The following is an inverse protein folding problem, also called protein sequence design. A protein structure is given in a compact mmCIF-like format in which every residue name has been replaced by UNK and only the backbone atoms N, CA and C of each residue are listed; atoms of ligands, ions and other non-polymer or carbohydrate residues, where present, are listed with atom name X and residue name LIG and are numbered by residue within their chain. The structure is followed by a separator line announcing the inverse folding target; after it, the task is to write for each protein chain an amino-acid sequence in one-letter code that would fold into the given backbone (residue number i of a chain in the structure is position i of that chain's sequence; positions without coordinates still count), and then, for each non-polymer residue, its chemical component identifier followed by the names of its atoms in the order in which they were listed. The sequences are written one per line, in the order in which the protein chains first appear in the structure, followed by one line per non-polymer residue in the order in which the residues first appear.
data_IF_981267891813
#
_entry.id   IF_981267891813
#
_cell.length_a   1.000
_cell.length_b   1.000
_cell.length_c   1.000
_cell.angle_alpha   90.00
_cell.angle_beta   90.00
_cell.angle_gamma   90.00
#
_symmetry.space_group_name_H-M   'P 1'
#
loop_
_entity.id
_entity.type
_entity.pdbx_description
1 polymer ?
#
# COMPACT_ATOMS: atom_id res chain seq x y z
N UNK A 1 -35.11 -40.48 -39.40
CA UNK A 1 -35.60 -39.04 -39.06
C UNK A 1 -35.75 -39.11 -38.06
N UNK A 2 -34.89 -38.04 -36.62
CA UNK A 2 -34.94 -37.75 -35.87
C UNK A 2 -34.49 -36.19 -35.77
N UNK A 3 -34.92 -35.05 -35.45
CA UNK A 3 -34.33 -34.05 -35.35
C UNK A 3 -34.57 -33.89 -34.17
N UNK A 4 -32.90 -33.31 -33.27
CA UNK A 4 -32.88 -32.95 -32.10
C UNK A 4 -32.69 -31.73 -31.83
N UNK A 5 -33.65 -30.49 -32.19
CA UNK A 5 -33.59 -29.71 -31.39
C UNK A 5 -33.05 -29.23 -30.34
N UNK A 6 -31.51 -28.84 -30.76
CA UNK A 6 -30.55 -27.70 -29.33
C UNK A 6 -31.83 -26.83 -28.69
N UNK A 7 -31.66 -26.81 -27.33
CA UNK A 7 -32.36 -25.50 -26.77
C UNK A 7 -31.72 -24.08 -26.96
N UNK A 8 -31.98 -23.04 -27.46
CA UNK A 8 -31.50 -22.22 -27.99
C UNK A 8 -31.49 -21.79 -26.15
N UNK A 9 -29.98 -21.10 -25.62
CA UNK A 9 -28.88 -20.55 -25.07
C UNK A 9 -29.63 -19.06 -24.12
N UNK A 10 -30.61 -18.89 -23.66
CA UNK A 10 -31.28 -17.46 -23.61
C UNK A 10 -30.57 -16.99 -22.65
N UNK A 11 -29.31 -15.87 -23.27
CA UNK A 11 -28.95 -14.43 -22.91
C UNK A 11 -30.02 -13.87 -22.65
N UNK A 12 -30.24 -13.99 -21.32
CA UNK A 12 -30.77 -12.66 -20.61
C UNK A 12 -30.62 -11.25 -21.05
N UNK A 13 -31.00 -11.05 -21.89
CA UNK A 13 -30.39 -9.94 -22.53
C UNK A 13 -30.69 -8.23 -21.75
N UNK A 14 -29.60 -7.67 -20.87
CA UNK A 14 -29.68 -6.84 -19.83
C UNK A 14 -30.35 -5.19 -20.38
N UNK A 15 -31.66 -4.90 -19.73
CA UNK A 15 -31.98 -3.66 -20.91
C UNK A 15 -31.05 -2.89 -20.55
N UNK A 16 -30.99 -2.28 -21.75
CA UNK A 16 -30.69 -0.94 -22.10
C UNK A 16 -31.40 0.69 -21.61
N UNK A 17 -30.75 1.29 -21.21
CA UNK A 17 -31.25 2.84 -20.86
C UNK A 17 -32.54 3.60 -21.62
N UNK A 18 -32.47 3.07 -22.78
CA UNK A 18 -33.73 3.14 -24.39
C UNK A 18 -34.79 2.66 -23.22
N UNK A 19 -34.36 1.34 -22.99
CA UNK A 19 -35.86 0.06 -23.10
C UNK A 19 -36.21 0.38 -21.40
N UNK A 20 -35.35 0.75 -20.28
CA UNK A 20 -36.06 1.52 -19.04
C UNK A 20 -36.68 3.14 -19.61
N UNK A 21 -36.39 3.32 -20.21
CA UNK A 21 -37.35 5.05 -20.26
C UNK A 21 -38.37 4.84 -21.47
N UNK A 22 -38.50 3.75 -21.90
CA UNK A 22 -39.95 3.04 -22.68
C UNK A 22 -40.53 2.51 -21.73
N UNK A 23 -40.41 1.52 -21.29
CA UNK A 23 -41.13 0.66 -20.09
C UNK A 23 -41.92 1.81 -19.24
N UNK A 24 -40.67 2.84 -18.46
CA UNK A 24 -41.07 3.94 -17.14
C UNK A 24 -41.79 4.90 -17.92
N UNK A 25 -42.26 5.13 -19.01
CA UNK A 25 -43.00 6.31 -20.28
C UNK A 25 -42.08 7.76 -20.00
N UNK A 26 -40.95 8.06 -19.84
CA UNK A 26 -39.94 9.18 -19.91
C UNK A 26 -38.94 8.78 -20.88
N UNK A 27 -38.27 10.17 -20.65
CA UNK A 27 -37.34 10.21 -21.60
C UNK A 27 -35.70 9.79 -20.96
N UNK A 28 -34.85 9.17 -21.50
CA UNK A 28 -33.26 8.84 -21.19
C UNK A 28 -32.61 9.60 -20.66
N UNK A 29 -32.74 10.68 -20.75
CA UNK A 29 -32.41 12.01 -19.75
C UNK A 29 -32.90 12.12 -18.74
N UNK A 30 -34.26 11.67 -18.17
CA UNK A 30 -35.12 11.61 -17.14
C UNK A 30 -34.49 10.57 -16.31
N UNK A 31 -34.32 8.97 -17.29
CA UNK A 31 -33.68 8.00 -16.53
C UNK A 31 -32.54 8.09 -15.74
N UNK A 32 -31.44 8.71 -16.53
CA UNK A 32 -30.00 8.82 -16.45
C UNK A 32 -30.14 10.38 -15.21
N UNK A 33 -31.06 11.00 -14.86
CA UNK A 33 -30.80 11.89 -13.83
C UNK A 33 -31.86 11.25 -12.30
N UNK A 34 -32.39 10.50 -13.01
CA UNK A 34 -33.32 9.33 -11.42
C UNK A 34 -31.95 8.30 -11.00
N UNK A 35 -31.53 8.20 -11.94
CA UNK A 35 -30.54 6.96 -11.90
C UNK A 35 -29.20 7.84 -10.86
N UNK A 36 -29.10 8.63 -11.12
CA UNK A 36 -27.50 9.80 -10.66
C UNK A 36 -27.89 10.53 -9.48
N UNK A 37 -29.46 10.27 -9.15
CA UNK A 37 -29.60 10.89 -7.66
C UNK A 37 -29.85 12.25 -7.65
N UNK A 38 -30.05 12.97 -9.24
CA UNK A 38 -30.52 14.01 -9.30
C UNK A 38 -32.20 14.92 -8.91
N UNK A 39 -32.28 16.33 -8.05
CA UNK A 39 -32.99 16.65 -7.36
C UNK A 39 -34.28 16.83 -8.12
N UNK A 40 -33.85 17.28 -9.32
CA UNK A 40 -34.62 18.41 -10.64
C UNK A 40 -35.53 16.98 -11.06
N UNK A 41 -35.87 15.90 -10.46
CA UNK A 41 -36.98 14.75 -11.22
C UNK A 41 -38.30 14.70 -10.58
N UNK A 42 -39.35 14.88 -11.18
CA UNK A 42 -40.63 14.37 -10.19
C UNK A 42 -40.72 13.41 -9.67
N UNK A 43 -41.25 13.55 -8.44
CA UNK A 43 -41.65 11.93 -7.93
C UNK A 43 -42.39 10.80 -8.29
N UNK A 44 -43.32 11.19 -9.46
CA UNK A 44 -43.10 10.72 -10.30
C UNK A 44 -42.96 9.68 -11.13
N UNK A 45 -41.96 10.47 -11.86
CA UNK A 45 -41.44 9.98 -12.91
C UNK A 45 -40.03 9.27 -11.87
N UNK A 46 -39.57 9.92 -10.87
CA UNK A 46 -38.95 8.90 -9.85
C UNK A 46 -39.27 7.58 -9.66
N UNK A 47 -40.55 7.93 -9.23
CA UNK A 47 -40.71 6.43 -8.68
C UNK A 47 -41.30 5.08 -9.86
N UNK A 48 -41.72 5.99 -11.01
CA UNK A 48 -42.05 5.08 -11.75
C UNK A 48 -40.03 4.56 -12.77
N UNK A 49 -39.66 5.19 -13.05
CA UNK A 49 -38.44 4.54 -13.33
C UNK A 49 -37.69 3.64 -12.18
N UNK A 50 -37.65 3.73 -10.40
CA UNK A 50 -36.83 2.96 -9.65
C UNK A 50 -37.87 1.63 -9.54
N UNK A 51 -39.56 1.11 -10.22
CA UNK A 51 -40.39 0.28 -10.53
C UNK A 51 -39.61 -0.59 -11.26
N UNK A 52 -39.30 0.09 -12.40
CA UNK A 52 -38.84 -0.75 -13.85
C UNK A 52 -37.55 -1.25 -13.43
N UNK A 53 -36.17 -0.52 -12.82
CA UNK A 53 -35.42 -0.48 -12.11
C UNK A 53 -35.28 -1.83 -11.66
N UNK A 54 -35.98 -2.20 -10.23
CA UNK A 54 -36.01 -3.01 -9.71
C UNK A 54 -36.96 -4.41 -10.01
N UNK A 55 -38.01 -4.17 -11.29
CA UNK A 55 -38.56 -5.45 -11.26
C UNK A 55 -38.01 -6.09 -12.82
N UNK A 56 -36.95 -5.50 -13.60
CA UNK A 56 -35.98 -5.74 -14.18
C UNK A 56 -34.47 -5.88 -13.66
N UNK A 57 -34.54 -5.54 -12.58
CA UNK A 57 -32.79 -5.74 -12.20
C UNK A 57 -31.56 -4.90 -13.10
N UNK A 58 -32.51 -3.84 -13.90
CA UNK A 58 -31.51 -3.01 -14.34
C UNK A 58 -30.54 -2.44 -13.79
N UNK A 59 -29.10 -2.59 -13.99
CA UNK A 59 -27.92 -1.96 -13.07
C UNK A 59 -27.48 -1.51 -14.61
N UNK A 60 -27.40 -0.12 -13.71
CA UNK A 60 -26.48 1.33 -14.79
C UNK A 60 -25.06 0.00 -15.44
N UNK A 61 -25.40 0.32 -16.77
CA UNK A 61 -23.81 -0.35 -17.90
C UNK A 61 -22.96 0.90 -17.30
N UNK A 62 -21.93 0.63 -16.14
CA UNK A 62 -20.58 0.90 -15.95
C UNK A 62 -19.88 1.70 -17.34
N UNK A 63 -19.77 0.44 -18.26
CA UNK A 63 -19.22 0.77 -19.65
C UNK A 63 -19.79 1.87 -20.47
N UNK A 64 -21.03 1.57 -20.33
CA UNK A 64 -22.09 2.85 -21.38
C UNK A 64 -21.95 3.88 -20.81
N UNK A 65 -21.30 4.20 -19.51
CA UNK A 65 -21.58 5.28 -18.85
C UNK A 65 -20.02 5.99 -18.75
N UNK A 66 -18.90 5.23 -19.53
CA UNK A 66 -17.67 5.30 -19.41
C UNK A 66 -17.33 5.88 -20.92
N UNK A 67 -18.31 5.09 -21.89
CA UNK A 67 -18.44 5.31 -23.16
C UNK A 67 -19.16 6.82 -24.04
N UNK A 68 -19.87 7.04 -22.50
CA UNK A 68 -20.58 8.51 -22.82
C UNK A 68 -19.99 9.85 -22.18
N UNK A 69 -18.29 9.51 -21.76
CA UNK A 69 -17.63 10.82 -20.93
C UNK A 69 -17.83 10.55 -19.55
N UNK A 70 -19.12 9.81 -19.41
CA UNK A 70 -19.02 9.44 -17.57
C UNK A 70 -17.72 8.67 -16.67
N UNK A 71 -17.70 8.84 -15.57
CA UNK A 71 -16.65 7.89 -15.24
C UNK A 71 -17.36 6.71 -14.44
N UNK A 72 -16.31 5.67 -14.51
CA UNK A 72 -16.27 4.41 -14.17
C UNK A 72 -16.84 4.05 -13.01
N UNK A 73 -16.12 4.91 -12.00
CA UNK A 73 -16.55 4.52 -10.68
C UNK A 73 -15.21 3.47 -10.17
N UNK A 74 -14.54 3.38 -10.86
CA UNK A 74 -13.64 2.48 -10.77
C UNK A 74 -11.96 2.91 -10.24
N UNK A 75 -11.26 2.49 -9.59
CA UNK A 75 -9.57 2.95 -9.14
C UNK A 75 -9.10 1.75 -10.07
N UNK A 76 -8.12 1.71 -9.98
CA UNK A 76 -6.85 1.24 -10.42
C UNK A 76 -6.02 0.86 -9.45
N UNK A 77 -5.63 -0.56 -8.54
CA UNK A 77 -4.14 -0.22 -7.57
C UNK A 77 -3.72 -1.38 -7.63
N UNK A 78 -1.96 -1.38 -7.95
CA UNK A 78 -1.34 -2.12 -8.31
C UNK A 78 -0.61 -2.15 -6.45
N UNK A 79 0.28 -3.54 -6.48
CA UNK A 79 1.14 -3.70 -5.49
C UNK A 79 2.14 -4.55 -5.92
N UNK A 80 3.48 -4.89 -5.24
CA UNK A 80 3.89 -6.15 -5.71
C UNK A 80 3.65 -7.08 -5.27
N UNK A 81 3.18 -7.56 -4.04
CA UNK A 81 2.25 -8.68 -3.37
C UNK A 81 1.17 -8.36 -2.47
N UNK A 82 0.39 -9.77 -2.64
CA UNK A 82 -0.78 -9.00 -1.94
C UNK A 82 -1.19 -10.12 -0.71
N UNK A 83 0.08 -10.81 -0.58
CA UNK A 83 0.27 -11.87 0.69
C UNK A 83 0.72 -11.36 2.15
N UNK A 84 1.68 -10.06 1.88
CA UNK A 84 2.10 -9.54 3.09
C UNK A 84 1.15 -8.38 4.12
N UNK A 85 0.69 -8.99 5.29
CA UNK A 85 0.01 -7.88 6.30
C UNK A 85 -0.03 -6.40 5.98
N UNK A 86 1.67 -5.92 5.47
CA UNK A 86 2.40 -4.82 4.90
C UNK A 86 0.93 -3.85 3.88
N UNK A 87 0.87 -4.96 2.56
CA UNK A 87 0.14 -4.20 1.72
C UNK A 87 -1.25 -4.18 2.03
N UNK A 88 -1.83 -5.07 2.52
CA UNK A 88 -3.37 -5.37 3.05
C UNK A 88 -3.61 -4.06 3.93
N UNK A 89 -2.83 -3.73 4.51
CA UNK A 89 -3.38 -2.85 5.73
C UNK A 89 -3.50 -1.45 4.65
N UNK A 90 -2.33 -1.40 3.89
CA UNK A 90 -2.53 -0.04 2.51
C UNK A 90 -3.83 -0.33 1.95
N UNK A 91 -4.01 -1.26 1.55
CA UNK A 91 -5.22 -1.68 0.77
C UNK A 91 -6.82 -1.69 1.39
N UNK A 92 -6.59 -1.91 2.76
CA UNK A 92 -8.06 -1.92 3.50
C UNK A 92 -8.36 -0.37 4.01
N UNK A 93 -7.67 0.67 3.83
CA UNK A 93 -7.44 2.10 4.22
C UNK A 93 -7.82 2.43 3.03
N UNK A 94 -7.86 2.46 1.87
CA UNK A 94 -7.92 2.75 0.51
C UNK A 94 -9.19 2.35 0.10
N UNK A 95 -9.80 1.19 0.00
CA UNK A 95 -11.00 0.41 0.39
C UNK A 95 -12.12 1.13 0.66
N UNK A 96 -11.50 1.56 2.40
CA UNK A 96 -12.46 2.24 2.84
C UNK A 96 -12.86 3.41 2.56
N UNK A 97 -11.98 4.27 2.09
CA UNK A 97 -11.97 5.34 1.52
C UNK A 97 -12.57 5.79 0.33
N UNK A 98 -12.46 4.95 -1.00
CA UNK A 98 -12.92 4.60 -1.78
C UNK A 98 -14.78 3.96 -1.77
N UNK A 99 -14.77 3.43 -0.92
CA UNK A 99 -16.17 3.16 -0.71
C UNK A 99 -17.25 4.32 0.05
N UNK A 100 -16.40 5.18 0.87
CA UNK A 100 -16.90 6.62 1.34
C UNK A 100 -17.67 7.61 -0.33
N UNK A 101 -16.25 7.41 -1.17
CA UNK A 101 -16.49 8.26 -2.11
C UNK A 101 -17.63 7.34 -3.27
N UNK A 102 -18.39 6.03 -2.87
CA UNK A 102 -18.96 5.94 -4.27
C UNK A 102 -18.30 4.66 -4.81
N UNK A 103 -16.95 4.90 -5.11
CA UNK A 103 -16.13 3.98 -5.93
C UNK A 103 -16.02 2.41 -5.41
N UNK A 104 -15.29 1.98 -6.43
CA UNK A 104 -14.27 0.47 -6.05
C UNK A 104 -13.27 0.34 -6.73
N UNK A 105 -12.33 -0.76 -5.38
CA UNK A 105 -11.09 -1.08 -6.17
C UNK A 105 -10.97 -1.95 -7.17
N UNK A 106 -10.23 -2.07 -8.06
CA UNK A 106 -9.73 -3.04 -9.16
C UNK A 106 -8.45 -3.55 -8.81
N UNK A 107 -8.40 -4.55 -8.12
CA UNK A 107 -6.81 -4.80 -7.60
C UNK A 107 -6.07 -5.76 -8.74
N UNK A 108 -5.01 -5.28 -9.00
CA UNK A 108 -3.99 -5.92 -10.41
C UNK A 108 -3.10 -6.05 -10.03
N UNK A 109 -2.74 -7.30 -9.52
CA UNK A 109 -1.70 -8.16 -8.84
C UNK A 109 -0.56 -7.99 -9.99
N UNK A 110 0.99 -7.81 -9.97
CA UNK A 110 1.99 -7.86 -10.33
C UNK A 110 1.77 -9.09 -11.44
N UNK A 111 2.91 -8.99 -12.54
CA UNK A 111 3.18 -10.43 -13.06
C UNK A 111 4.75 -9.78 -13.31
N UNK A 112 5.23 -10.17 -13.06
CA UNK A 112 7.24 -10.25 -12.73
C UNK A 112 7.96 -10.58 -14.05
N UNK A 113 7.03 -9.57 -15.09
CA UNK A 113 7.57 -9.49 -16.19
C UNK A 113 7.37 -8.15 -16.83
N UNK A 114 8.63 -6.87 -16.75
CA UNK A 114 8.35 -5.32 -16.78
C UNK A 114 7.61 -4.91 -17.65
N UNK A 115 7.96 -5.40 -18.56
CA UNK A 115 7.28 -4.95 -20.35
C UNK A 115 5.61 -5.49 -20.03
N UNK A 116 5.15 -6.66 -19.45
CA UNK A 116 3.83 -6.57 -19.63
C UNK A 116 3.17 -5.49 -18.40
N UNK A 117 4.14 -5.40 -17.11
CA UNK A 117 3.35 -4.17 -16.49
C UNK A 117 2.76 -2.92 -16.90
N UNK A 118 3.86 -2.29 -17.30
CA UNK A 118 3.79 -1.11 -18.20
C UNK A 118 2.77 -0.75 -18.87
N UNK A 119 2.90 -2.25 -19.93
CA UNK A 119 1.31 -2.02 -20.58
C UNK A 119 0.04 -2.20 -19.95
N UNK A 120 0.15 -2.67 -19.12
CA UNK A 120 -1.37 -3.19 -17.80
C UNK A 120 -1.71 -1.85 -17.62
N UNK A 121 -0.49 -1.10 -16.72
CA UNK A 121 -0.77 0.39 -16.09
C UNK A 121 -1.25 1.16 -17.28
N UNK A 122 -1.12 0.83 -18.50
CA UNK A 122 -1.51 1.85 -19.44
C UNK A 122 -2.89 1.21 -20.04
N UNK A 123 -3.36 0.39 -19.88
CA UNK A 123 -4.68 -0.12 -20.27
C UNK A 123 -5.51 -0.32 -18.96
N UNK A 124 -5.35 -0.27 -17.79
CA UNK A 124 -5.70 0.24 -16.63
C UNK A 124 -6.47 1.94 -16.65
N UNK A 125 -5.37 2.69 -17.25
CA UNK A 125 -5.66 3.71 -17.18
C UNK A 125 -6.47 4.33 -18.51
N UNK A 126 -6.62 3.47 -19.45
CA UNK A 126 -6.84 3.77 -20.68
C UNK A 126 -8.50 3.72 -20.82
N UNK A 127 -9.46 4.05 -20.02
CA UNK A 127 -10.55 3.77 -19.65
C UNK A 127 -11.45 2.97 -19.49
N UNK A 128 -10.59 2.28 -18.28
CA UNK A 128 -10.95 0.91 -17.53
C UNK A 128 -11.28 1.40 -16.33
N UNK A 129 -10.74 2.26 -15.59
CA UNK A 129 -10.46 2.75 -14.72
C UNK A 129 -10.64 4.53 -14.64
N UNK A 130 -10.96 5.31 -13.53
CA UNK A 130 -10.79 6.59 -13.61
C UNK A 130 -9.19 7.12 -13.31
N UNK A 131 -8.90 6.18 -12.38
CA UNK A 131 -7.64 6.92 -11.92
C UNK A 131 -6.72 5.50 -11.51
N UNK A 132 -5.32 5.19 -10.96
CA UNK A 132 -4.99 4.24 -10.32
C UNK A 132 -4.33 5.23 -8.75
N UNK A 133 -4.24 3.73 -8.05
CA UNK A 133 -3.08 3.91 -6.60
C UNK A 133 -1.99 3.01 -7.38
N UNK A 134 -1.09 3.38 -7.25
CA UNK A 134 0.70 2.65 -7.16
C UNK A 134 1.27 2.58 -5.88
N UNK A 135 1.41 1.33 -5.31
CA UNK A 135 1.68 1.07 -3.67
C UNK A 135 3.24 0.28 -4.35
N UNK A 136 3.99 1.39 -3.94
CA UNK A 136 5.58 0.71 -4.43
C UNK A 136 6.24 0.50 -5.23
N UNK A 137 5.53 1.15 -6.63
CA UNK A 137 5.93 0.73 -7.76
C UNK A 137 7.37 0.56 -8.48
N UNK A 138 7.04 -0.47 -9.08
CA UNK A 138 8.53 -0.98 -9.81
C UNK A 138 9.30 -0.47 -10.84
N UNK A 139 8.04 0.74 -11.54
CA UNK A 139 8.55 1.32 -12.58
C UNK A 139 9.70 2.89 -12.68
N UNK A 140 10.20 2.87 -13.43
CA UNK A 140 10.91 4.03 -13.53
C UNK A 140 10.69 5.12 -12.89
N UNK A 141 11.38 6.09 -12.64
CA UNK A 141 10.71 7.78 -12.59
C UNK A 141 10.16 8.67 -14.03
N UNK A 142 11.52 7.92 -14.94
CA UNK A 142 10.87 8.47 -16.05
C UNK A 142 9.74 7.68 -16.84
N UNK A 143 9.42 6.48 -16.53
CA UNK A 143 7.68 6.04 -16.75
C UNK A 143 7.10 6.95 -16.47
N UNK A 144 7.09 6.68 -14.63
CA UNK A 144 6.04 7.48 -13.93
C UNK A 144 5.83 8.63 -14.31
N UNK A 145 7.00 10.01 -15.01
CA UNK A 145 6.82 10.75 -15.36
C UNK A 145 6.11 11.34 -16.40
N UNK A 146 6.30 10.03 -17.54
CA UNK A 146 5.56 9.76 -19.18
C UNK A 146 4.22 9.61 -18.87
N UNK A 147 4.13 8.86 -18.02
CA UNK A 147 2.37 8.44 -17.56
C UNK A 147 1.27 10.01 -17.10
N UNK A 148 2.02 10.53 -16.19
CA UNK A 148 1.50 12.03 -15.98
C UNK A 148 1.45 12.88 -16.59
N UNK A 149 2.38 13.29 -17.36
CA UNK A 149 2.78 13.97 -19.10
C UNK A 149 1.60 13.89 -19.96
N UNK A 150 1.22 12.57 -19.98
CA UNK A 150 0.55 11.75 -20.82
C UNK A 150 -1.44 11.87 -20.21
N UNK A 151 -1.14 12.82 -19.02
CA UNK A 151 -2.45 13.28 -18.08
C UNK A 151 -3.33 11.72 -17.36
N UNK A 152 -2.32 10.82 -17.51
CA UNK A 152 -3.11 9.86 -16.32
C UNK A 152 -3.40 9.93 -14.77
N UNK A 153 -4.54 9.91 -14.47
CA UNK A 153 -4.66 10.18 -12.83
C UNK A 153 -4.04 9.23 -11.93
N UNK A 154 -2.88 9.04 -11.18
CA UNK A 154 -2.59 8.44 -10.34
C UNK A 154 -2.00 9.04 -8.83
N UNK A 155 -1.66 8.61 -8.08
CA UNK A 155 -0.67 8.31 -6.50
C UNK A 155 -0.40 7.40 -6.39
N UNK A 156 0.82 7.65 -5.86
CA UNK A 156 1.99 6.70 -5.40
C UNK A 156 1.96 6.80 -3.82
N UNK A 157 1.43 5.24 -2.97
CA UNK A 157 2.12 5.24 -1.77
C UNK A 157 3.32 4.45 -1.99
N UNK A 158 4.20 5.17 -0.60
CA UNK A 158 5.31 4.42 -0.31
C UNK A 158 6.63 4.38 -1.99
N UNK A 159 6.75 5.96 -2.41
CA UNK A 159 7.83 5.72 -3.45
C UNK A 159 9.03 5.24 -2.81
N UNK A 160 9.45 3.60 -4.44
CA UNK A 160 10.64 3.58 -4.16
C UNK A 160 11.86 4.15 -4.24
N UNK A 161 11.86 5.18 -5.48
CA UNK A 161 12.57 6.28 -5.68
C UNK A 161 12.08 7.30 -5.95
N UNK A 162 13.32 8.62 -5.84
CA UNK A 162 12.93 9.96 -6.12
C UNK A 162 12.04 10.26 -7.44
N UNK A 163 10.91 10.70 -7.29
CA UNK A 163 10.22 11.05 -8.47
C UNK A 163 10.09 12.68 -8.71
N UNK A 164 9.63 12.72 -10.12
CA UNK A 164 9.37 14.42 -10.70
C UNK A 164 8.14 15.09 -9.48
N UNK A 165 8.73 15.72 -8.96
CA UNK A 165 7.87 16.88 -7.95
C UNK A 165 6.59 16.85 -8.14
N UNK A 166 5.94 16.59 -9.67
CA UNK A 166 4.37 16.88 -10.20
C UNK A 166 3.56 15.29 -9.45
N UNK A 167 4.10 14.20 -9.35
CA UNK A 167 3.71 13.08 -9.10
C UNK A 167 3.49 13.08 -7.54
N UNK A 168 1.81 13.05 -7.43
CA UNK A 168 1.88 13.19 -6.38
C UNK A 168 2.00 11.73 -4.87
N UNK A 169 2.44 11.79 -4.03
CA UNK A 169 3.09 10.34 -3.29
C UNK A 169 2.45 10.67 -1.64
N UNK A 170 2.08 9.79 -1.13
CA UNK A 170 1.94 9.08 0.05
C UNK A 170 3.05 8.82 0.84
N UNK A 171 3.91 8.92 1.88
CA UNK A 171 4.91 8.01 2.48
C UNK A 171 5.45 8.53 3.91
N UNK A 172 5.70 7.57 4.51
CA UNK A 172 5.54 7.61 6.14
C UNK A 172 7.02 8.19 6.71
N UNK A 173 6.81 8.81 7.65
CA UNK A 173 8.46 9.69 8.20
C UNK A 173 9.59 8.43 8.32
N UNK A 174 10.21 7.94 7.39
CA UNK A 174 10.99 6.45 7.74
C UNK A 174 12.15 7.13 8.73
N UNK A 175 13.04 8.16 8.50
CA UNK A 175 14.19 8.43 9.15
C UNK A 175 13.77 9.19 10.57
N UNK A 176 12.77 9.39 10.81
CA UNK A 176 12.23 9.86 12.03
C UNK A 176 12.09 8.97 12.79
N UNK A 177 11.36 7.61 12.28
CA UNK A 177 10.55 6.53 12.97
C UNK A 177 12.07 5.81 13.36
N UNK A 178 13.01 5.83 12.27
CA UNK A 178 14.25 5.38 12.43
C UNK A 178 15.19 5.85 13.58
N UNK A 179 15.05 7.28 13.65
CA UNK A 179 15.81 7.64 14.97
C UNK A 179 15.24 7.22 15.77
N UNK A 180 13.66 7.31 16.23
CA UNK A 180 12.97 6.99 17.79
C UNK A 180 13.48 5.55 17.84
N UNK A 181 13.36 4.65 16.89
CA UNK A 181 14.24 3.60 17.27
C UNK A 181 15.26 3.18 17.62
N UNK A 182 15.96 3.70 17.21
CA UNK A 182 17.71 4.09 17.28
C UNK A 182 17.59 4.57 18.80
N UNK A 183 16.87 5.46 19.17
CA UNK A 183 17.17 6.52 20.59
C UNK A 183 16.68 5.91 21.64
N UNK A 184 15.38 4.91 21.04
CA UNK A 184 15.38 3.54 22.36
C UNK A 184 16.04 2.54 22.81
N UNK A 185 17.31 1.78 21.79
CA UNK A 185 17.98 1.17 22.17
C UNK A 185 18.89 1.88 22.60
N UNK A 186 19.66 2.79 22.39
CA UNK A 186 20.87 3.39 23.22
C UNK A 186 20.22 4.21 24.55
N UNK A 187 18.63 4.43 24.71
CA UNK A 187 18.08 4.55 26.09
C UNK A 187 18.33 3.32 26.81
N UNK A 188 18.17 2.27 26.44
CA UNK A 188 18.22 1.33 27.29
C UNK A 188 19.73 1.03 27.71
N UNK A 189 20.61 1.35 26.86
CA UNK A 189 22.09 1.19 27.48
C UNK A 189 22.95 0.50 25.81
N UNK A 190 22.20 0.66 24.90
CA UNK A 190 23.30 -0.30 23.76
C UNK A 190 23.60 0.82 22.77
N UNK A 191 25.75 0.44 22.68
CA UNK A 191 26.13 0.51 21.94
C UNK A 191 26.73 0.31 20.82
N UNK A 192 26.44 -1.07 20.86
CA UNK A 192 26.59 -1.92 19.74
C UNK A 192 25.34 -2.35 18.97
N UNK A 193 25.06 -1.67 17.87
CA UNK A 193 23.42 -1.55 17.11
C UNK A 193 24.09 -2.06 16.09
N UNK A 194 23.19 -3.44 15.50
CA UNK A 194 23.58 -3.69 14.01
C UNK A 194 22.20 -3.00 13.02
N UNK A 195 22.46 -3.00 12.06
CA UNK A 195 21.39 -2.46 10.92
C UNK A 195 21.03 -3.81 9.97
N UNK A 196 20.01 -4.20 9.52
CA UNK A 196 19.48 -4.83 8.58
C UNK A 196 19.07 -4.28 7.79
N UNK A 197 19.37 -3.76 6.79
CA UNK A 197 18.55 -2.64 5.55
C UNK A 197 17.70 -3.42 4.67
N UNK A 198 17.16 -2.76 3.39
CA UNK A 198 16.65 -3.72 2.53
C UNK A 198 17.61 -3.04 1.11
N UNK A 199 17.32 -3.03 0.42
CA UNK A 199 17.70 -2.43 -0.83
C UNK A 199 18.54 -1.51 -0.75
N UNK A 200 19.86 -1.17 -1.41
CA UNK A 200 20.33 0.23 -1.48
C UNK A 200 19.81 0.87 -2.74
N UNK A 201 18.90 2.54 -2.61
CA UNK A 201 18.66 3.12 -3.59
C UNK A 201 16.87 3.39 -3.37
N UNK A 202 16.50 2.33 -2.48
CA UNK A 202 15.36 2.64 -1.95
C UNK A 202 15.35 3.52 -0.81
N UNK A 203 14.03 4.51 -0.90
CA UNK A 203 14.34 6.25 -0.46
C UNK A 203 13.66 5.67 1.08
N UNK A 204 12.74 4.11 1.21
CA UNK A 204 12.89 4.02 2.71
C UNK A 204 14.09 3.33 3.46
N UNK A 205 14.95 2.95 2.41
CA UNK A 205 16.39 2.05 3.00
C UNK A 205 17.20 3.09 3.13
N UNK A 206 16.94 4.22 2.72
CA UNK A 206 18.35 5.74 2.45
C UNK A 206 17.62 5.88 3.77
N UNK A 207 16.37 6.74 3.79
CA UNK A 207 15.94 7.29 5.22
C UNK A 207 16.19 6.76 6.17
N UNK A 208 15.72 5.25 6.39
CA UNK A 208 15.82 4.64 7.48
C UNK A 208 17.01 4.77 8.24
N UNK A 209 17.79 4.10 7.19
CA UNK A 209 19.33 4.19 7.49
C UNK A 209 20.01 5.79 7.87
N UNK A 210 19.76 6.66 7.19
CA UNK A 210 20.04 8.25 7.57
C UNK A 210 19.69 8.43 9.26
N UNK A 211 18.33 8.22 9.67
CA UNK A 211 18.00 8.06 11.09
C UNK A 211 18.48 7.19 12.26
N UNK A 212 18.73 6.52 11.81
CA UNK A 212 20.31 5.17 12.04
C UNK A 212 21.05 5.53 12.49
N UNK A 213 22.19 6.42 11.43
CA UNK A 213 23.29 6.75 12.06
C UNK A 213 23.37 7.93 12.59
N UNK A 214 21.87 8.95 12.12
CA UNK A 214 21.98 10.34 12.53
C UNK A 214 21.66 10.18 14.48
N UNK A 215 21.04 9.12 14.65
CA UNK A 215 20.74 8.85 16.19
C UNK A 215 21.91 8.21 17.06
N UNK A 216 22.97 7.24 16.25
CA UNK A 216 23.81 6.97 16.99
C UNK A 216 25.10 8.02 16.82
N UNK A 217 25.38 8.86 15.43
CA UNK A 217 25.70 9.99 16.28
C UNK A 217 25.49 11.10 17.48
N UNK A 218 24.39 11.47 17.06
CA UNK A 218 24.16 12.38 18.35
C UNK A 218 24.05 11.53 19.74
N UNK A 219 24.25 10.35 20.18
CA UNK A 219 25.38 9.96 20.97
C UNK A 219 26.29 9.20 21.49
N UNK A 220 27.38 9.52 20.27
CA UNK A 220 28.49 9.60 20.49
C UNK A 220 29.08 7.97 20.04
N UNK A 221 28.09 7.28 18.81
CA UNK A 221 28.51 6.16 18.85
C UNK A 221 28.72 5.78 17.59
N UNK A 222 29.88 5.93 16.68
CA UNK A 222 30.52 5.89 15.60
C UNK A 222 29.71 4.01 15.13
N UNK A 223 29.31 4.23 14.05
CA UNK A 223 28.59 3.41 13.13
C UNK A 223 29.66 2.44 12.65
N UNK A 224 29.31 1.39 12.80
CA UNK A 224 31.11 -0.02 12.33
C UNK A 224 29.96 -0.52 11.07
N UNK A 225 30.83 -0.32 9.97
CA UNK A 225 30.33 -0.80 8.90
C UNK A 225 29.95 -2.39 8.75
N UNK A 226 30.92 -3.28 9.28
CA UNK A 226 30.41 -4.64 9.46
C UNK A 226 28.79 -4.37 9.83
N UNK A 227 28.24 -3.47 11.23
CA UNK A 227 27.22 -3.73 11.60
C UNK A 227 26.19 -3.50 10.78
N UNK A 228 26.02 -2.75 9.44
CA UNK A 228 25.26 -3.07 8.21
C UNK A 228 25.21 -4.04 7.60
N UNK A 229 24.20 -4.85 7.49
CA UNK A 229 23.77 -5.70 6.76
C UNK A 229 22.73 -5.58 5.21
N UNK A 230 23.45 -5.38 4.22
CA UNK A 230 21.89 -5.19 3.30
C UNK A 230 21.65 -6.62 2.77
N UNK A 231 20.14 -6.34 2.68
CA UNK A 231 19.36 -7.57 2.29
C UNK A 231 17.87 -7.43 1.69
N UNK A 232 16.94 -8.06 1.17
CA UNK A 232 15.84 -7.90 0.74
C UNK A 232 14.46 -7.70 1.20
N UNK A 233 14.07 -7.26 2.25
CA UNK A 233 13.33 -7.22 2.92
C UNK A 233 12.12 -8.78 3.76
N UNK A 234 12.96 -9.64 3.06
CA UNK A 234 12.38 -10.83 3.63
C UNK A 234 12.88 -11.84 4.61
N UNK A 235 11.97 -12.63 5.30
CA UNK A 235 12.46 -12.74 6.67
C UNK A 235 13.86 -13.76 6.38
N UNK A 236 13.63 -14.42 5.58
CA UNK A 236 15.25 -15.27 5.22
C UNK A 236 16.17 -14.41 4.74
N UNK A 237 16.85 -13.34 4.45
CA UNK A 237 17.33 -12.14 4.34
C UNK A 237 17.61 -11.94 5.98
N UNK A 238 16.60 -11.53 6.87
CA UNK A 238 17.23 -11.25 8.20
C UNK A 238 17.35 -12.44 9.02
N UNK A 239 17.28 -13.79 8.60
CA UNK A 239 17.91 -14.84 9.27
C UNK A 239 19.15 -14.49 8.50
N UNK A 240 19.75 -14.64 7.76
CA UNK A 240 21.21 -14.95 7.43
C UNK A 240 21.87 -13.92 7.65
N UNK A 241 21.53 -12.44 7.84
CA UNK A 241 22.39 -11.34 8.52
C UNK A 241 22.58 -11.56 9.72
N UNK A 242 21.38 -11.97 10.58
CA UNK A 242 21.53 -12.62 11.89
C UNK A 242 22.51 -13.80 12.06
N UNK A 243 22.59 -14.37 11.57
CA UNK A 243 23.67 -15.85 11.46
C UNK A 243 25.21 -15.02 11.37
N UNK A 244 25.50 -14.04 10.12
CA UNK A 244 26.85 -13.24 9.61
C UNK A 244 27.41 -12.10 11.07
N UNK A 245 26.08 -11.75 11.56
CA UNK A 245 26.20 -10.85 12.60
C UNK A 245 26.88 -11.36 14.07
N UNK A 246 26.16 -12.64 14.73
CA UNK A 246 26.14 -13.64 15.69
C UNK A 246 27.52 -14.14 15.46
N UNK A 247 28.31 -14.40 14.18
CA UNK A 247 29.60 -15.32 14.25
C UNK A 247 31.13 -14.04 14.24
N UNK A 248 30.23 -12.71 14.30
CA UNK A 248 31.16 -11.43 14.87
C UNK A 248 32.22 -11.81 15.57
N UNK A 249 33.64 -11.54 16.28
CA UNK A 249 34.57 -11.74 16.85
C UNK A 249 33.86 -11.05 18.20
N UNK A 250 32.83 -9.95 17.68
CA UNK A 250 32.34 -9.21 19.05
C UNK A 250 30.88 -8.51 18.43
N UNK A 251 30.00 -9.48 18.69
CA UNK A 251 28.34 -9.16 18.29
C UNK A 251 28.28 -8.11 18.63
N UNK A 252 27.02 -7.54 17.99
CA UNK A 252 25.63 -6.57 18.43
C UNK A 252 25.12 -7.34 19.30
N UNK A 253 24.50 -6.05 20.31
CA UNK A 253 23.82 -6.49 21.94
C UNK A 253 22.36 -5.98 21.03
N UNK A 254 22.45 -5.60 20.17
CA UNK A 254 20.77 -5.13 19.65
C UNK A 254 20.84 -4.90 18.00
N UNK A 255 19.98 -5.38 17.21
CA UNK A 255 19.57 -5.28 16.39
C UNK A 255 18.12 -4.73 15.71
N UNK A 256 18.63 -3.72 14.97
CA UNK A 256 17.57 -2.65 14.16
C UNK A 256 17.40 -3.23 13.01
N UNK A 257 15.84 -4.01 12.73
CA UNK A 257 15.86 -4.49 11.23
C UNK A 257 14.79 -3.33 10.63
N UNK A 258 15.11 -3.22 9.17
CA UNK A 258 14.15 -2.32 8.80
C UNK A 258 12.76 -2.80 8.46
N UNK A 259 12.55 -3.99 8.61
CA UNK A 259 11.31 -4.46 8.55
C UNK A 259 10.66 -5.12 9.39
N UNK A 260 9.30 -5.59 10.04
CA UNK A 260 8.71 -6.14 10.38
C UNK A 260 9.87 -8.40 10.72
N UNK A 261 9.65 -8.53 8.90
CA UNK A 261 9.97 -9.42 8.12
C UNK A 261 11.67 -10.10 8.37
N UNK A 262 12.17 -9.23 8.30
CA UNK A 262 13.90 -9.32 8.73
C UNK A 262 13.76 -9.35 10.32
N UNK A 263 12.94 -8.53 10.88
CA UNK A 263 13.34 -8.89 12.45
C UNK A 263 12.97 -10.35 12.65
N UNK A 264 11.87 -10.81 11.92
CA UNK A 264 11.08 -12.11 12.61
C UNK A 264 12.12 -12.93 12.09
N UNK A 265 12.86 -12.64 10.97
CA UNK A 265 13.95 -14.20 10.52
C UNK A 265 15.02 -13.83 11.56
N UNK A 266 15.45 -12.94 11.97
CA UNK A 266 16.74 -12.47 13.39
C UNK A 266 16.38 -13.32 14.05
N UNK A 267 14.82 -13.16 14.72
CA UNK A 267 14.53 -14.11 15.70
C UNK A 267 14.22 -15.11 15.88
N UNK A 268 13.82 -15.85 14.77
CA UNK A 268 14.22 -17.20 13.89
C UNK A 268 15.76 -17.63 14.14
N UNK A 269 16.44 -17.17 13.61
CA UNK A 269 17.93 -17.14 13.50
C UNK A 269 18.80 -17.64 15.24
N UNK A 270 18.39 -16.77 15.98
CA UNK A 270 18.64 -16.51 17.02
C UNK A 270 18.42 -17.53 17.67
N UNK A 271 16.87 -17.99 17.76
CA UNK A 271 16.47 -19.47 18.33
C UNK A 271 17.26 -20.08 18.21
N UNK A 272 17.81 -20.64 16.70
CA UNK A 272 18.28 -21.72 15.86
C UNK A 272 19.88 -21.87 16.77
N UNK A 273 20.44 -20.47 17.12
CA UNK A 273 21.64 -20.58 17.78
C UNK A 273 21.49 -20.54 19.58
N UNK A 274 20.33 -20.62 19.88
CA UNK A 274 20.06 -20.59 21.29
C UNK A 274 20.42 -19.37 21.56
N UNK A 275 20.23 -18.54 21.19
CA UNK A 275 20.51 -16.68 21.55
C UNK A 275 19.23 -16.09 22.03
N UNK A 276 18.84 -15.88 23.11
CA UNK A 276 17.69 -15.47 23.95
C UNK A 276 17.32 -14.05 23.59
N UNK A 277 16.44 -13.61 23.27
CA UNK A 277 15.60 -12.30 23.19
C UNK A 277 14.40 -12.35 23.80
N UNK A 278 14.58 -11.07 24.90
CA UNK A 278 15.52 -10.13 24.58
C UNK A 278 16.99 -10.12 25.36
N UNK A 279 16.79 -11.29 26.04
CA UNK A 279 18.06 -11.05 26.91
C UNK A 279 19.42 -11.36 26.80
N UNK A 280 19.60 -11.71 25.58
CA UNK A 280 21.41 -12.14 25.07
C UNK A 280 21.17 -11.32 23.78
N UNK A 281 20.34 -10.30 23.17
CA UNK A 281 19.86 -9.45 21.76
C UNK A 281 18.63 -8.77 21.95
N UNK A 282 18.52 -7.51 21.99
CA UNK A 282 17.59 -6.96 21.64
C UNK A 282 17.19 -7.22 20.37
N UNK A 283 15.82 -6.99 19.82
CA UNK A 283 15.61 -6.92 18.21
C UNK A 283 14.17 -6.16 18.59
N UNK A 284 14.42 -5.08 17.28
CA UNK A 284 13.71 -4.10 16.94
C UNK A 284 13.35 -3.96 15.47
N UNK A 285 11.97 -3.88 14.93
CA UNK A 285 11.18 -3.67 13.46
C UNK A 285 11.45 -2.15 13.64
N UNK A 286 10.47 -2.73 12.18
CA UNK A 286 9.68 -1.48 11.36
C UNK A 286 8.34 -1.94 10.55
N UNK A 287 7.03 -0.98 10.48
CA UNK A 287 6.13 -1.47 9.99
C UNK A 287 4.68 -1.71 11.37
N UNK A 288 5.32 -2.61 11.91
CA UNK A 288 3.90 -2.64 13.23
C UNK A 288 3.09 -3.65 12.58
N UNK A 289 3.17 -4.91 11.36
CA UNK A 289 2.83 -5.39 11.05
C UNK A 289 1.83 -6.55 11.94
N UNK A 290 0.56 -7.16 11.21
CA UNK A 290 0.02 -8.32 12.27
C UNK A 290 1.40 -8.94 12.96
N UNK A 291 2.44 -9.69 12.35
CA UNK A 291 3.00 -10.57 12.41
C UNK A 291 3.96 -10.08 13.64
N UNK A 292 4.09 -8.69 13.91
CA UNK A 292 5.10 -8.53 15.04
C UNK A 292 4.50 -8.61 16.52
N UNK A 293 2.92 -9.09 16.41
CA UNK A 293 2.29 -8.66 17.50
C UNK A 293 1.49 -10.08 18.03
N UNK A 294 2.16 -11.08 17.45
CA UNK A 294 2.07 -12.77 17.35
C UNK A 294 3.13 -13.64 17.40
N UNK A 295 4.40 -12.65 17.45
CA UNK A 295 6.04 -13.43 17.48
C UNK A 295 5.79 -13.61 18.70
N UNK A 296 6.70 -14.70 19.63
CA UNK A 296 7.44 -14.46 20.60
C UNK A 296 8.97 -14.91 20.99
N UNK A 297 9.19 -13.58 21.59
CA UNK A 297 8.32 -12.52 22.00
C UNK A 297 8.01 -11.67 21.45
N UNK A 298 6.81 -10.91 21.89
CA UNK A 298 6.56 -10.08 20.74
C UNK A 298 6.94 -8.83 20.51
N UNK A 299 7.25 -8.14 18.89
CA UNK A 299 8.36 -7.43 18.67
C UNK A 299 7.73 -6.34 19.05
N UNK A 300 9.15 -5.48 19.19
CA UNK A 300 9.23 -3.79 19.76
C UNK A 300 9.32 -3.16 17.88
N UNK A 301 8.51 -2.01 17.74
CA UNK A 301 8.71 -2.20 15.85
C UNK A 301 8.47 -0.34 16.03
N UNK A 302 8.82 -0.05 14.89
CA UNK A 302 8.21 1.52 14.37
C UNK A 302 7.05 1.31 13.48
N UNK A 303 5.71 1.64 14.24
CA UNK A 303 4.54 1.55 13.54
C UNK A 303 4.33 2.61 12.41
N UNK A 304 4.26 2.20 10.89
CA UNK A 304 4.07 3.12 10.00
C UNK A 304 2.64 3.49 9.70
N UNK A 305 1.37 4.29 9.60
CA UNK A 305 0.08 4.30 9.67
C UNK A 305 -0.35 4.30 8.29
N UNK A 306 0.01 3.15 7.75
CA UNK A 306 -0.43 1.95 6.62
C UNK A 306 -1.81 2.28 6.15
N UNK A 307 -2.77 2.15 6.79
CA UNK A 307 -4.32 2.49 6.66
C UNK A 307 -4.77 4.25 6.09
N UNK A 308 -3.83 4.64 7.09
CA UNK A 308 -3.84 6.39 6.58
C UNK A 308 -3.42 6.47 5.48
N UNK A 309 -2.14 6.10 5.19
CA UNK A 309 -1.09 6.40 3.64
C UNK A 309 -2.31 6.02 3.02
N UNK A 310 -2.99 4.48 2.60
CA UNK A 310 -4.07 4.36 1.71
C UNK A 310 -5.30 5.17 1.57
N UNK A 311 -5.88 5.54 2.44
CA UNK A 311 -6.84 6.45 2.96
C UNK A 311 -6.32 7.86 2.38
N UNK A 312 -5.19 8.75 2.47
CA UNK A 312 -4.25 9.78 2.42
C UNK A 312 -4.37 9.81 0.47
N UNK A 313 -4.07 8.82 -0.02
CA UNK A 313 -3.80 8.48 -1.17
C UNK A 313 -5.06 8.71 -2.29
N UNK A 314 -6.03 7.44 -1.63
CA UNK A 314 -7.32 7.94 -2.42
C UNK A 314 -7.75 9.47 -2.47
N UNK A 315 -7.28 9.74 -1.47
CA UNK A 315 -8.24 11.35 -0.84
C UNK A 315 -7.46 12.26 -1.99
N UNK A 316 -6.49 11.95 -2.15
CA UNK A 316 -5.21 12.89 -3.24
C UNK A 316 -5.88 12.48 -4.64
N UNK A 317 -5.86 11.31 -4.58
CA UNK A 317 -6.48 10.83 -6.36
C UNK A 317 -7.90 11.32 -6.62
N UNK A 318 -9.23 11.40 -5.50
CA UNK A 318 -10.26 11.94 -5.48
C UNK A 318 -10.52 13.14 -5.85
N UNK A 319 -8.89 14.20 -5.33
CA UNK A 319 -9.27 15.31 -5.75
C UNK A 319 -8.73 15.69 -7.37
N UNK A 320 -7.69 15.21 -7.45
CA UNK A 320 -7.08 14.82 -9.09
C UNK A 320 -8.40 14.98 -10.19
N UNK A 321 -9.37 13.58 -9.49
CA UNK A 321 -10.46 13.34 -10.60
C UNK A 321 -11.38 14.20 -10.62
N UNK A 322 -11.20 15.02 -9.40
CA UNK A 322 -12.59 16.19 -9.40
C UNK A 322 -11.89 17.47 -10.13
N UNK A 323 -10.56 17.72 -10.15
CA UNK A 323 -10.18 18.73 -10.92
C UNK A 323 -9.66 19.74 -9.52
N UNK A 324 -9.73 19.49 -8.57
CA UNK A 324 -9.74 20.36 -7.13
C UNK A 324 -8.22 20.62 -6.96
N UNK A 325 -8.18 21.76 -6.29
CA UNK A 325 -6.60 22.22 -6.18
C UNK A 325 -6.31 21.75 -4.90
N UNK A 326 -5.16 20.82 -4.95
CA UNK A 326 -4.06 19.98 -4.37
C UNK A 326 -3.02 20.86 -3.85
N UNK A 327 -3.32 21.30 -2.43
CA UNK A 327 -2.08 21.93 -1.71
C UNK A 327 -0.56 21.03 -1.42
N UNK A 328 -1.13 19.93 -1.15
CA UNK A 328 0.58 19.48 -1.64
C UNK A 328 0.20 18.09 -1.96
N UNK A 329 1.35 17.81 -2.89
CA UNK A 329 1.26 16.61 -3.70
C UNK A 329 2.14 15.19 -3.01
N UNK A 330 2.66 15.79 -1.95
CA UNK A 330 3.86 15.21 -1.15
C UNK A 330 3.60 14.90 0.08
N UNK A 331 2.93 13.85 0.53
CA UNK A 331 2.47 14.02 2.17
C UNK A 331 3.36 12.82 2.56
N UNK A 332 4.06 13.40 4.34
CA UNK A 332 4.69 12.33 4.42
C UNK A 332 3.44 12.05 6.00
N UNK A 333 3.26 11.46 6.32
CA UNK A 333 2.89 10.66 7.97
C UNK A 333 3.84 10.40 9.08
N UNK A 334 3.64 10.73 9.94
CA UNK A 334 4.17 10.43 11.29
C UNK A 334 4.43 9.30 11.69
N UNK A 335 5.66 8.46 11.89
CA UNK A 335 5.43 7.23 12.93
C UNK A 335 5.66 6.88 14.31
N UNK A 336 5.45 5.73 14.47
CA UNK A 336 5.38 6.05 16.19
C UNK A 336 5.79 4.57 16.65
N UNK A 337 6.99 4.53 17.85
CA UNK A 337 7.36 3.43 18.41
C UNK A 337 6.33 2.79 19.36
N UNK A 338 6.19 1.32 19.09
CA UNK A 338 5.56 0.59 19.61
C UNK A 338 6.74 -0.39 20.49
N UNK A 339 6.66 -0.18 21.44
CA UNK A 339 7.42 -1.00 22.27
C UNK A 339 6.93 -2.29 22.96
N UNK A 340 7.32 -3.08 23.04
CA UNK A 340 6.57 -4.75 23.53
C UNK A 340 7.90 -5.22 23.83
N UNK A 341 7.90 -6.93 23.59
CA UNK A 341 8.73 -7.85 24.78
C UNK A 341 10.53 -8.50 23.83
N UNK A 342 10.38 -7.90 22.77
CA UNK A 342 12.29 -8.13 21.98
C UNK A 342 13.03 -7.67 22.56
N UNK A 343 13.16 -6.40 23.23
CA UNK A 343 14.09 -5.23 23.50
C UNK A 343 14.28 -5.61 25.70
N UNK A 344 15.17 -5.01 25.50
CA UNK A 344 15.65 -5.37 27.38
C UNK A 344 17.20 -4.28 27.32
N UNK A 345 17.87 -4.02 28.35
CA UNK A 345 19.37 -3.46 28.58
C UNK A 345 20.02 -4.51 27.93
N UNK A 346 21.13 -4.01 27.41
CA UNK A 346 22.14 -5.33 27.12
C UNK A 346 22.60 -6.25 27.99
N UNK A 347 23.06 -6.94 28.04
CA UNK A 347 23.43 -8.10 29.05
C UNK A 347 24.68 -7.53 29.71
N UNK A 348 25.13 -7.74 30.95
CA UNK A 348 25.98 -6.84 31.66
C UNK A 348 27.21 -7.48 31.68
N UNK A 349 28.58 -6.91 30.78
CA UNK A 349 29.83 -6.61 30.36
C UNK A 349 30.10 -8.53 31.28
N UNK A 350 30.43 -9.57 31.15
CA UNK A 350 31.11 -10.01 31.55
C UNK A 350 32.62 -10.24 32.26
#
# INVERSE_FOLDING_TARGET
MSSTTSPENGRSSRLTIRQVADLAGVSTATVSRVINGRADVSERARAAVLRVVREHGYSTNRTARALSGGRTGLVGVTTPVVHHSYFAVILDGAGEALYEQDMRMVLCPPHHEHDREASLLERLMQGTTDGALLILPEESPDELAALHDHGYRFVIADPLKQLDERVPTVSAAHSSGASEAVEHLLSLGHRRIAAITGPRGWIATEERLRGYRGALAAAGVMPSPELVFESNFHAEGGAEAALSLLDLPDPPTAVFAFNDMLAIGVMQAARLRGVRIPDDLSVLGFDDTFEASIVTPTLTTVRQPLAEMGRMAVNLLVRQLQNQRIEALHVQLETKLVVRESTAPPPAAG
#
